data_IF_402220811342
#
_entry.id   IF_402220811342
#
_cell.length_a   1.000
_cell.length_b   1.000
_cell.length_c   1.000
_cell.angle_alpha   90.00
_cell.angle_beta   90.00
_cell.angle_gamma   90.00
#
_symmetry.space_group_name_H-M   'P 1'
#
loop_
_entity.id
_entity.type
_entity.pdbx_description
1 polymer ?
#
# COMPACT_ATOMS: atom_id res chain seq x y z
N UNK A 1 5.45 9.09 18.66
CA UNK A 1 5.39 7.20 18.35
C UNK A 1 4.86 6.61 19.59
N UNK A 2 4.01 6.92 20.12
CA UNK A 2 2.96 6.23 21.17
C UNK A 2 1.25 6.14 21.14
N UNK A 3 0.84 6.96 20.26
CA UNK A 3 -0.46 6.79 19.81
C UNK A 3 -0.66 5.77 18.50
N UNK A 4 0.00 5.45 17.90
CA UNK A 4 0.11 4.20 16.74
C UNK A 4 -0.10 3.00 17.33
N UNK A 5 0.82 2.30 18.50
CA UNK A 5 0.84 1.68 19.81
C UNK A 5 -0.79 1.42 20.37
N UNK A 6 -1.49 2.56 21.01
CA UNK A 6 -2.53 2.77 21.59
C UNK A 6 -3.54 2.25 20.67
N UNK A 7 -3.58 2.72 19.39
CA UNK A 7 -4.69 2.14 18.59
C UNK A 7 -4.65 1.16 17.59
N UNK A 8 -3.62 0.69 17.42
CA UNK A 8 -3.42 -1.16 17.40
C UNK A 8 -3.88 -1.97 18.29
N UNK A 9 -4.08 -1.77 19.41
CA UNK A 9 -4.16 -2.07 20.58
C UNK A 9 -5.83 -2.01 20.45
N UNK A 10 -7.24 -1.61 19.86
CA UNK A 10 -7.91 -1.43 19.32
C UNK A 10 -8.47 -2.79 19.23
N UNK A 11 -7.32 -3.51 18.22
CA UNK A 11 -7.90 -5.11 17.57
C UNK A 11 -7.43 -6.11 18.26
N UNK A 12 -8.55 -6.73 18.77
CA UNK A 12 -7.88 -7.78 19.81
C UNK A 12 -7.12 -9.33 19.14
N UNK A 13 -6.30 -9.38 19.71
CA UNK A 13 -5.54 -10.94 19.18
C UNK A 13 -6.05 -12.09 18.83
N UNK A 14 -7.82 -12.28 19.17
CA UNK A 14 -8.46 -12.60 18.26
C UNK A 14 -8.84 -12.56 17.44
N UNK A 15 -8.72 -11.63 17.02
CA UNK A 15 -9.59 -10.77 15.40
C UNK A 15 -9.19 -11.64 14.64
N UNK A 16 -9.63 -12.54 13.54
CA UNK A 16 -9.23 -13.12 12.78
C UNK A 16 -8.71 -12.76 11.71
N UNK A 17 -9.05 -10.94 11.45
CA UNK A 17 -8.72 -9.77 10.32
C UNK A 17 -7.29 -9.06 11.53
N UNK A 18 -6.68 -9.31 12.28
CA UNK A 18 -5.98 -8.58 12.93
C UNK A 18 -4.92 -7.60 12.19
N UNK A 19 -3.89 -8.48 11.14
CA UNK A 19 -2.91 -7.66 10.19
C UNK A 19 -3.94 -6.59 9.38
N UNK A 20 -4.63 -7.12 8.84
CA UNK A 20 -5.69 -6.52 7.61
C UNK A 20 -5.86 -5.31 8.85
N UNK A 21 -6.53 -5.06 9.84
CA UNK A 21 -7.46 -3.94 10.01
C UNK A 21 -6.10 -3.09 11.04
N UNK A 22 -5.01 -3.51 11.48
CA UNK A 22 -4.08 -2.74 11.62
C UNK A 22 -3.41 -2.45 10.57
N UNK A 23 -3.05 -2.38 9.56
CA UNK A 23 -2.90 -2.27 8.14
C UNK A 23 -3.69 -0.66 7.71
N UNK A 24 -4.81 -1.04 7.92
CA UNK A 24 -5.90 -0.23 7.58
C UNK A 24 -6.29 1.24 8.72
N UNK A 25 -5.47 0.66 9.74
CA UNK A 25 -5.45 1.63 10.31
C UNK A 25 -4.24 2.50 10.72
N UNK A 26 -3.13 2.12 10.04
CA UNK A 26 -1.53 2.68 9.98
C UNK A 26 -1.81 3.47 8.52
N UNK A 27 -2.75 3.04 7.59
CA UNK A 27 -3.07 3.53 6.71
C UNK A 27 -3.90 5.05 7.56
N UNK A 28 -4.65 4.78 7.53
CA UNK A 28 -5.50 6.18 8.49
C UNK A 28 -4.81 7.04 8.91
N UNK A 29 -4.15 6.83 10.24
CA UNK A 29 -3.09 7.44 10.73
C UNK A 29 -2.42 8.29 9.89
N UNK A 30 -2.21 8.23 8.67
CA UNK A 30 -1.13 8.68 8.66
C UNK A 30 -1.38 9.85 7.35
N UNK A 31 -2.71 9.92 6.57
CA UNK A 31 -3.62 10.68 6.40
C UNK A 31 -4.07 11.53 7.08
N UNK A 32 -4.52 11.16 8.33
CA UNK A 32 -5.03 12.10 9.09
C UNK A 32 -3.70 12.47 10.60
N UNK A 33 -2.54 12.29 10.19
CA UNK A 33 -1.53 12.48 10.86
C UNK A 33 -1.37 14.19 11.54
N UNK A 34 -2.11 14.98 10.60
CA UNK A 34 -1.87 16.24 11.28
C UNK A 34 -3.37 16.81 12.30
N UNK A 35 -4.03 16.02 12.34
CA UNK A 35 -5.08 15.88 13.03
C UNK A 35 -4.35 14.89 14.42
N UNK A 36 -3.94 13.85 14.70
CA UNK A 36 -3.33 13.24 15.85
C UNK A 36 -2.05 13.84 16.28
N UNK A 37 -1.70 14.65 15.30
CA UNK A 37 -0.34 15.42 15.71
C UNK A 37 -0.81 16.72 17.15
N UNK A 38 -1.94 17.05 16.85
CA UNK A 38 -2.40 18.24 17.66
C UNK A 38 -3.29 17.89 18.53
N UNK A 39 -3.24 15.95 19.14
CA UNK A 39 -4.74 15.98 19.68
C UNK A 39 -4.44 15.15 21.35
N UNK A 40 -3.10 14.55 21.53
CA UNK A 40 -2.77 14.08 22.56
C UNK A 40 -3.30 12.96 23.49
N UNK A 41 -2.59 12.06 24.41
CA UNK A 41 -2.77 11.03 24.99
C UNK A 41 -4.63 10.60 25.49
N UNK A 42 -5.52 11.85 25.63
CA UNK A 42 -6.57 11.37 25.66
C UNK A 42 -7.27 11.14 24.65
N UNK A 43 -7.15 12.04 23.68
CA UNK A 43 -7.50 11.41 22.23
C UNK A 43 -7.30 10.35 21.43
N UNK A 44 -6.23 9.50 21.42
CA UNK A 44 -5.92 8.38 21.41
C UNK A 44 -6.89 7.18 21.66
N UNK A 45 -7.59 7.27 22.99
CA UNK A 45 -9.01 6.37 23.67
C UNK A 45 -9.66 6.35 22.86
N UNK A 46 -9.99 7.67 22.33
CA UNK A 46 -11.50 7.36 21.58
C UNK A 46 -11.20 7.21 19.87
N UNK A 47 -10.10 7.55 19.57
CA UNK A 47 -9.91 6.43 18.16
C UNK A 47 -9.82 5.10 18.54
N UNK A 48 -9.34 4.49 19.80
CA UNK A 48 -9.42 3.43 20.02
C UNK A 48 -10.93 2.53 19.79
N UNK A 49 -11.76 3.29 20.57
CA UNK A 49 -13.29 3.21 20.73
C UNK A 49 -13.64 3.29 19.62
N UNK A 50 -13.36 4.20 18.56
CA UNK A 50 -13.70 4.23 17.05
C UNK A 50 -13.52 2.67 16.50
N UNK A 51 -12.08 2.14 16.36
CA UNK A 51 -11.80 1.25 15.56
C UNK A 51 -11.83 0.07 16.48
N UNK A 52 -12.45 0.25 17.53
CA UNK A 52 -12.61 -0.89 17.77
C UNK A 52 -14.57 -1.49 18.11
N UNK A 53 -15.33 -0.47 17.17
CA UNK A 53 -16.43 -0.92 16.94
C UNK A 53 -16.18 -1.65 15.31
N UNK A 54 -17.40 -2.68 14.94
CA UNK A 54 -17.65 -3.48 14.28
C UNK A 54 -18.17 -2.62 13.00
N UNK A 55 -19.43 -1.70 12.95
CA UNK A 55 -19.32 -1.08 12.55
C UNK A 55 -18.77 0.07 11.47
N UNK A 56 -17.79 0.12 11.91
CA UNK A 56 -16.55 1.27 11.68
C UNK A 56 -15.50 0.36 10.10
N UNK A 57 -15.33 -1.39 10.36
CA UNK A 57 -15.59 -2.31 9.80
C UNK A 57 -16.13 -2.93 8.68
N UNK A 58 -15.51 -3.05 7.00
CA UNK A 58 -16.18 -3.67 5.75
C UNK A 58 -15.54 -5.00 5.99
N UNK A 59 -16.30 -6.45 6.12
CA UNK A 59 -15.31 -7.71 5.43
C UNK A 59 -16.60 -8.06 4.77
N UNK A 60 -15.84 -8.45 3.60
CA UNK A 60 -16.18 -9.17 1.99
C UNK A 60 -15.63 -10.29 1.81
N UNK A 61 -15.63 -11.59 2.35
CA UNK A 61 -14.77 -12.50 2.11
C UNK A 61 -13.80 -12.32 3.20
N UNK A 62 -12.28 -13.01 2.70
CA UNK A 62 -11.10 -12.55 2.89
C UNK A 62 -10.30 -11.05 2.86
N UNK A 63 -11.64 -10.13 2.62
CA UNK A 63 -11.51 -8.63 2.48
C UNK A 63 -11.80 -7.78 3.92
N UNK A 64 -10.94 -7.09 4.80
CA UNK A 64 -11.27 -6.27 5.58
C UNK A 64 -10.80 -4.95 5.30
N UNK A 65 -11.80 -3.86 5.30
CA UNK A 65 -11.49 -2.56 4.89
C UNK A 65 -12.10 -1.37 5.40
N UNK A 66 -11.41 -0.14 6.28
CA UNK A 66 -11.96 0.64 7.37
C UNK A 66 -13.05 1.26 6.88
N UNK A 67 -14.35 1.19 6.96
CA UNK A 67 -15.30 2.01 6.59
C UNK A 67 -14.94 3.73 6.84
N UNK A 68 -14.14 4.86 6.25
CA UNK A 68 -13.72 6.27 6.45
C UNK A 68 -14.81 6.62 6.69
N UNK A 69 -16.05 6.83 6.17
CA UNK A 69 -17.07 7.04 6.12
C UNK A 69 -17.61 7.55 7.35
N UNK A 70 -18.26 6.37 8.16
CA UNK A 70 -18.56 5.82 9.33
C UNK A 70 -17.75 6.40 10.20
N UNK A 71 -16.26 6.38 10.30
CA UNK A 71 -15.24 6.60 11.19
C UNK A 71 -15.39 8.27 11.54
N UNK A 72 -15.58 9.07 9.97
CA UNK A 72 -15.50 10.68 9.94
C UNK A 72 -16.92 10.96 10.99
N UNK A 73 -18.25 10.15 10.58
CA UNK A 73 -19.11 10.49 11.00
C UNK A 73 -18.98 10.61 12.96
N UNK A 74 -18.62 9.18 13.14
CA UNK A 74 -18.78 9.34 14.99
C UNK A 74 -17.50 9.97 15.35
N UNK A 75 -16.44 10.48 14.21
CA UNK A 75 -15.43 11.36 15.03
C UNK A 75 -16.50 12.82 14.74
N UNK A 76 -17.21 13.49 14.38
CA UNK A 76 -17.99 14.38 14.41
C UNK A 76 -19.35 14.30 15.93
N UNK A 77 -19.47 13.54 16.05
CA UNK A 77 -20.33 13.57 16.90
C UNK A 77 -20.12 12.87 18.43
N UNK A 78 -18.49 12.38 18.64
CA UNK A 78 -18.11 12.54 19.93
C UNK A 78 -17.85 12.75 21.22
N UNK A 79 -18.58 12.31 22.26
CA UNK A 79 -18.63 13.32 22.57
C UNK A 79 -17.82 12.59 24.36
N UNK A 80 -17.45 13.39 25.03
CA UNK A 80 -17.32 12.99 26.38
C UNK A 80 -17.58 12.20 27.11
N UNK A 81 -16.78 11.82 28.22
CA UNK A 81 -17.59 10.39 29.10
C UNK A 81 -18.72 11.10 30.07
N UNK A 82 -19.25 12.53 30.14
CA UNK A 82 -20.36 12.84 30.54
C UNK A 82 -21.31 13.02 29.56
N UNK A 83 -21.08 12.59 28.22
CA UNK A 83 -22.29 13.00 27.29
C UNK A 83 -22.70 14.23 27.04
N UNK A 84 -21.86 15.04 27.83
CA UNK A 84 -22.51 16.62 27.39
C UNK A 84 -21.67 17.39 26.17
N UNK A 85 -20.17 17.35 26.36
CA UNK A 85 -19.36 18.16 25.67
C UNK A 85 -19.13 17.22 24.35
N UNK A 86 -19.10 17.91 23.31
CA UNK A 86 -18.15 17.98 22.11
C UNK A 86 -16.75 17.69 22.26
N UNK A 87 -16.30 16.43 21.73
CA UNK A 87 -14.71 16.81 21.96
C UNK A 87 -13.72 17.16 21.56
N UNK A 88 -14.11 17.63 20.00
CA UNK A 88 -13.75 18.38 18.55
C UNK A 88 -13.99 19.72 19.03
N UNK A 89 -12.65 20.09 18.53
CA UNK A 89 -13.01 21.58 18.47
C UNK A 89 -13.72 22.05 17.16
N UNK A 90 -14.66 23.31 16.70
CA UNK A 90 -15.09 23.20 15.94
C UNK A 90 -14.21 23.46 14.44
N UNK A 91 -13.34 23.95 14.34
CA UNK A 91 -12.62 24.15 13.09
C UNK A 91 -12.00 22.42 13.28
N UNK A 92 -11.25 21.50 14.13
CA UNK A 92 -11.37 20.11 13.94
C UNK A 92 -12.76 19.65 13.10
N UNK A 93 -13.84 19.77 13.91
CA UNK A 93 -14.71 18.74 13.33
C UNK A 93 -15.26 19.74 11.61
N UNK A 94 -14.72 20.87 11.33
CA UNK A 94 -14.90 21.52 10.15
C UNK A 94 -14.23 20.73 9.33
N UNK A 95 -12.87 20.70 9.53
CA UNK A 95 -11.60 19.63 8.84
C UNK A 95 -11.93 18.67 8.69
N UNK A 96 -12.74 17.94 9.60
CA UNK A 96 -13.34 16.92 9.48
C UNK A 96 -14.03 16.35 8.26
N UNK A 97 -15.11 17.06 8.32
CA UNK A 97 -16.56 17.62 7.40
C UNK A 97 -16.30 17.49 5.83
N UNK A 98 -14.83 18.74 5.62
CA UNK A 98 -14.36 18.74 4.75
C UNK A 98 -13.78 17.70 3.86
N UNK A 99 -12.62 17.23 5.02
CA UNK A 99 -12.29 16.03 4.47
C UNK A 99 -13.33 14.57 4.03
N UNK A 100 -14.36 14.69 4.10
CA UNK A 100 -14.81 13.24 4.28
C UNK A 100 -16.02 13.64 3.56
N UNK A 101 -15.86 14.99 3.34
CA UNK A 101 -17.32 15.87 2.13
C UNK A 101 -18.34 15.39 2.78
N UNK A 102 -18.67 15.53 3.90
CA UNK A 102 -20.28 15.58 4.65
C UNK A 102 -21.20 17.13 4.26
N UNK A 103 -21.80 16.93 3.57
CA UNK A 103 -22.17 18.37 3.02
C UNK A 103 -23.01 18.76 3.94
N UNK A 104 -23.80 18.58 4.73
CA UNK A 104 -24.78 18.61 5.25
C UNK A 104 -23.95 19.18 6.90
N UNK A 105 -23.55 18.64 7.19
CA UNK A 105 -22.34 19.01 8.34
C UNK A 105 -21.56 20.26 8.05
N UNK A 106 -20.59 19.66 7.11
CA UNK A 106 -19.47 21.17 6.45
C UNK A 106 -21.00 22.20 6.27
N UNK A 107 -22.52 22.39 5.97
CA UNK A 107 -22.94 23.63 5.78
C UNK A 107 -23.58 23.94 7.20
N UNK A 108 -24.37 22.94 8.07
CA UNK A 108 -24.45 23.45 10.05
C UNK A 108 -22.90 23.92 10.38
N UNK A 109 -22.20 23.44 10.04
CA UNK A 109 -20.80 24.15 10.95
C UNK A 109 -20.41 25.23 10.84
N UNK A 110 -20.53 25.75 9.07
CA UNK A 110 -19.98 26.72 8.35
C UNK A 110 -20.93 28.13 9.33
N UNK A 111 -22.73 27.75 9.32
CA UNK A 111 -23.55 28.40 9.58
C UNK A 111 -23.27 28.91 11.22
N UNK A 112 -22.70 27.36 12.29
CA UNK A 112 -22.29 28.06 12.95
C UNK A 112 -21.08 28.62 13.54
N UNK A 113 -19.98 28.60 12.68
CA UNK A 113 -19.04 30.05 12.44
C UNK A 113 -19.54 31.28 11.75
N UNK A 114 -20.54 32.00 10.98
CA UNK A 114 -20.87 32.98 10.48
C UNK A 114 -22.17 33.54 11.86
N UNK A 115 -22.80 32.72 12.53
CA UNK A 115 -23.65 33.48 13.40
C UNK A 115 -22.93 33.53 14.82
N UNK A 116 -21.37 33.36 15.19
CA UNK A 116 -20.84 33.85 16.59
C UNK A 116 -19.85 35.03 15.92
N UNK A 117 -20.07 35.20 14.38
CA UNK A 117 -19.12 36.44 14.29
C UNK A 117 -20.17 37.45 13.68
N UNK A 118 -20.85 38.15 14.79
CA UNK A 118 -22.30 39.17 14.25
C UNK A 118 -22.25 40.10 13.53
N UNK A 119 -20.62 40.49 12.53
CA UNK A 119 -20.12 41.69 11.77
C UNK A 119 -19.22 41.24 11.22
N UNK A 120 -18.76 40.16 11.10
CA UNK A 120 -17.31 40.11 9.95
C UNK A 120 -18.68 39.72 8.09
N UNK A 121 -18.20 40.18 7.73
CA UNK A 121 -18.27 40.22 6.40
C UNK A 121 -18.24 38.42 5.56
N UNK A 122 -18.96 38.11 5.04
CA UNK A 122 -18.69 36.65 5.03
C UNK A 122 -16.99 36.28 4.14
N UNK A 123 -16.30 37.06 3.52
CA UNK A 123 -15.19 36.85 2.87
C UNK A 123 -14.28 36.62 3.97
N UNK A 124 -14.88 37.83 5.33
CA UNK A 124 -13.64 37.20 5.97
C UNK A 124 -13.63 36.04 6.82
N UNK A 125 -14.83 35.47 7.18
CA UNK A 125 -15.01 34.15 7.70
C UNK A 125 -14.64 32.86 6.57
N UNK A 126 -14.59 33.15 5.35
CA UNK A 126 -13.87 32.38 4.15
C UNK A 126 -12.10 32.29 4.66
N UNK A 127 -11.99 32.95 4.71
CA UNK A 127 -10.49 33.73 4.54
C UNK A 127 -9.59 32.81 5.94
N UNK A 128 -10.51 33.30 6.93
CA UNK A 128 -10.38 32.22 8.35
C UNK A 128 -10.09 30.54 8.67
N UNK A 129 -11.00 30.05 7.51
CA UNK A 129 -11.41 28.37 7.26
C UNK A 129 -10.43 27.90 5.99
N UNK A 130 -9.58 28.58 5.79
CA UNK A 130 -8.61 28.24 4.66
C UNK A 130 -7.05 27.92 5.13
N UNK A 131 -7.31 26.78 5.63
CA UNK A 131 -6.74 25.81 6.05
C UNK A 131 -6.23 24.26 5.52
N UNK A 132 -6.77 24.04 4.52
CA UNK A 132 -6.11 23.44 3.51
C UNK A 132 -7.04 23.42 2.16
N UNK A 133 -6.89 23.22 1.42
CA UNK A 133 -7.33 23.11 -0.18
C UNK A 133 -8.83 22.26 0.06
N UNK A 134 -9.12 21.51 0.74
CA UNK A 134 -10.70 21.12 0.79
C UNK A 134 -11.02 22.01 1.83
N UNK A 135 -10.75 22.70 2.50
CA UNK A 135 -11.21 23.70 3.42
C UNK A 135 -11.84 24.94 2.65
N UNK A 136 -10.79 24.82 1.78
CA UNK A 136 -10.83 26.63 0.92
C UNK A 136 -12.09 25.89 -0.22
N UNK A 137 -11.97 25.04 -0.82
CA UNK A 137 -13.21 24.32 -1.84
C UNK A 137 -14.39 24.90 -0.93
N UNK A 138 -14.78 23.98 0.26
CA UNK A 138 -15.64 24.09 0.95
C UNK A 138 -15.69 25.72 1.69
N UNK A 139 -15.35 25.83 1.96
CA UNK A 139 -16.00 27.62 2.62
C UNK A 139 -16.03 28.25 1.39
N UNK A 140 -15.45 28.51 0.27
CA UNK A 140 -16.31 29.02 -0.86
C UNK A 140 -17.30 28.45 -1.74
N UNK A 141 -17.59 27.09 -1.54
CA UNK A 141 -18.71 26.75 -2.30
C UNK A 141 -19.73 27.47 -0.99
N UNK A 142 -19.73 27.13 0.19
CA UNK A 142 -20.52 27.16 1.31
C UNK A 142 -21.34 28.77 1.14
N UNK A 143 -20.19 29.61 0.49
CA UNK A 143 -20.52 31.09 1.02
C UNK A 143 -20.83 31.66 -0.79
N UNK A 144 -20.99 30.96 -1.42
CA UNK A 144 -21.32 30.69 -3.24
C UNK A 144 -20.08 31.66 -3.68
N UNK A 145 -18.92 31.86 -3.23
CA UNK A 145 -17.86 31.99 -3.77
C UNK A 145 -17.13 31.40 -4.69
N UNK A 146 -17.28 30.13 -5.13
CA UNK A 146 -16.17 29.67 -6.23
C UNK A 146 -15.78 29.86 -7.20
N UNK A 147 -16.47 31.23 -7.78
CA UNK A 147 -16.25 32.29 -8.82
C UNK A 147 -14.52 33.02 -8.33
N UNK A 148 -14.53 32.94 -7.45
CA UNK A 148 -12.95 33.25 -6.57
C UNK A 148 -11.70 32.29 -6.34
N UNK A 149 -11.64 31.16 -6.30
CA UNK A 149 -11.08 30.25 -7.28
C UNK A 149 -10.80 30.08 -8.30
N UNK A 150 -9.61 29.93 -8.27
CA UNK A 150 -8.71 29.58 -9.98
C UNK A 150 -9.24 28.17 -10.39
N UNK A 151 -10.04 28.12 -10.56
CA UNK A 151 -10.82 27.15 -11.67
C UNK A 151 -9.73 26.79 -13.00
N UNK A 152 -8.92 27.56 -13.41
CA UNK A 152 -8.62 27.50 -14.80
C UNK A 152 -9.42 27.20 -15.85
N UNK A 153 -10.93 27.71 -15.98
CA UNK A 153 -11.70 27.11 -16.70
C UNK A 153 -12.69 26.21 -16.50
N UNK A 154 -12.30 25.46 -15.42
CA UNK A 154 -12.47 23.73 -15.30
C UNK A 154 -13.81 23.93 -14.13
N UNK A 155 -14.67 22.60 -14.13
CA UNK A 155 -15.68 22.88 -13.59
C UNK A 155 -15.05 22.62 -11.82
N UNK A 156 -15.72 23.05 -11.06
CA UNK A 156 -15.55 23.55 -9.62
C UNK A 156 -14.99 21.69 -9.11
N UNK A 157 -16.08 20.79 -9.61
CA UNK A 157 -15.44 20.00 -9.16
C UNK A 157 -14.43 18.79 -9.54
N UNK A 158 -14.12 19.37 -10.50
CA UNK A 158 -12.23 18.94 -11.39
C UNK A 158 -11.39 19.54 -10.17
N UNK A 159 -11.44 21.05 -9.70
CA UNK A 159 -10.97 21.60 -8.92
C UNK A 159 -11.23 20.69 -7.35
N UNK A 160 -12.16 20.80 -7.22
CA UNK A 160 -12.11 20.16 -6.01
C UNK A 160 -11.61 18.46 -5.71
N UNK A 161 -12.01 17.64 -6.96
CA UNK A 161 -10.66 16.42 -7.02
C UNK A 161 -9.47 16.75 -6.95
N UNK A 162 -9.10 18.08 -7.67
CA UNK A 162 -7.79 17.96 -7.31
C UNK A 162 -7.62 18.33 -5.84
N UNK A 163 -8.22 18.79 -5.29
CA UNK A 163 -8.00 19.45 -3.86
C UNK A 163 -7.76 17.81 -2.95
N UNK A 164 -8.94 17.41 -3.15
CA UNK A 164 -8.97 15.63 -2.32
C UNK A 164 -7.71 15.15 -2.53
N UNK A 165 -6.96 15.16 -4.34
CA UNK A 165 -5.85 14.42 -4.73
C UNK A 165 -4.67 15.02 -3.83
N UNK A 166 -4.25 16.20 -3.85
CA UNK A 166 -3.32 17.08 -3.22
C UNK A 166 -3.17 16.99 -1.54
N UNK A 167 -4.47 16.74 -0.86
CA UNK A 167 -4.29 16.63 0.42
C UNK A 167 -4.61 15.18 0.96
N UNK A 168 -4.54 13.82 -0.25
CA UNK A 168 -4.37 12.49 -0.04
C UNK A 168 -5.60 12.41 1.03
N UNK A 169 -6.69 12.27 0.59
CA UNK A 169 -7.96 11.92 1.09
C UNK A 169 -8.95 10.99 -0.08
N UNK A 170 -9.16 9.73 0.25
CA UNK A 170 -10.02 9.21 -1.01
C UNK A 170 -11.43 9.03 -0.70
N UNK A 171 -11.40 9.24 0.78
CA UNK A 171 -12.90 9.43 0.91
C UNK A 171 -13.56 10.69 -0.28
N UNK A 172 -12.38 11.95 -0.06
CA UNK A 172 -13.20 12.84 -0.73
C UNK A 172 -12.94 12.73 -2.26
N UNK A 173 -12.18 11.94 -2.66
CA UNK A 173 -12.20 11.55 -3.98
C UNK A 173 -13.18 10.39 -4.38
N UNK A 174 -13.70 9.93 -3.70
CA UNK A 174 -14.75 8.48 -3.95
C UNK A 174 -15.80 9.62 -4.12
N UNK A 175 -15.99 10.96 -2.83
CA UNK A 175 -17.44 12.15 -3.45
C UNK A 175 -17.47 12.68 -4.31
N UNK A 176 -15.81 12.86 -4.81
CA UNK A 176 -15.96 14.04 -6.03
C UNK A 176 -15.69 13.26 -7.26
N UNK A 177 -15.42 11.94 -7.17
CA UNK A 177 -15.62 11.26 -8.52
C UNK A 177 -16.99 10.78 -8.96
N UNK A 178 -17.74 10.36 -8.08
CA UNK A 178 -18.96 10.03 -8.18
C UNK A 178 -19.82 11.02 -8.57
N UNK A 179 -19.93 12.54 -8.31
CA UNK A 179 -20.26 13.87 -8.48
C UNK A 179 -19.78 14.21 -10.15
N UNK A 180 -18.42 13.80 -10.43
CA UNK A 180 -17.95 13.97 -12.26
C UNK A 180 -18.33 13.21 -12.81
N UNK A 181 -18.82 11.74 -12.23
CA UNK A 181 -19.39 10.84 -13.15
C UNK A 181 -21.11 11.27 -13.87
N UNK A 182 -22.00 12.22 -13.24
CA UNK A 182 -23.01 12.87 -12.95
C UNK A 182 -22.56 14.06 -13.99
N UNK A 183 -21.70 14.70 -14.35
CA UNK A 183 -21.47 16.01 -15.40
C UNK A 183 -21.12 15.60 -16.69
N UNK A 184 -22.11 15.71 -17.26
CA UNK A 184 -21.61 16.02 -19.12
C UNK A 184 -20.66 16.88 -19.79
N UNK A 185 -20.38 18.15 -19.17
CA UNK A 185 -18.94 19.12 -19.54
C UNK A 185 -17.73 18.51 -19.31
N UNK A 186 -17.98 17.62 -18.25
CA UNK A 186 -16.21 17.02 -18.38
C UNK A 186 -16.68 15.80 -19.03
N UNK A 187 -15.63 15.71 -20.42
CA UNK A 187 -15.14 14.35 -21.11
C UNK A 187 -14.74 13.37 -20.33
N UNK A 188 -15.41 11.91 -21.17
CA UNK A 188 -14.86 10.71 -20.55
C UNK A 188 -13.06 10.84 -20.23
N UNK A 189 -12.18 11.30 -21.18
CA UNK A 189 -10.92 11.35 -21.34
C UNK A 189 -10.52 12.54 -20.61
N UNK A 190 -11.15 13.71 -20.03
CA UNK A 190 -10.71 13.78 -18.85
C UNK A 190 -10.59 13.85 -17.82
N UNK A 191 -11.81 12.47 -17.55
CA UNK A 191 -11.53 12.08 -16.44
C UNK A 191 -11.03 10.75 -16.13
N UNK A 192 -11.05 10.15 -17.19
CA UNK A 192 -9.16 9.11 -17.24
C UNK A 192 -8.05 9.73 -16.88
N UNK A 193 -7.59 11.14 -17.38
CA UNK A 193 -6.69 11.58 -17.10
C UNK A 193 -6.20 12.07 -15.57
N UNK A 194 -7.72 12.41 -14.77
CA UNK A 194 -8.10 12.96 -13.69
C UNK A 194 -7.33 11.71 -13.21
N UNK A 195 -7.97 10.49 -13.33
CA UNK A 195 -7.75 9.44 -12.56
C UNK A 195 -5.88 9.01 -12.61
N UNK A 196 -5.36 8.81 -13.73
CA UNK A 196 -4.26 8.41 -14.01
C UNK A 196 -3.28 9.55 -13.10
N UNK A 197 -3.60 10.78 -13.15
CA UNK A 197 -2.99 11.53 -12.20
C UNK A 197 -2.76 11.79 -11.00
N UNK A 198 -4.27 10.88 -9.86
CA UNK A 198 -4.07 10.79 -9.15
C UNK A 198 -3.30 9.23 -8.23
N UNK A 199 -3.13 8.62 -9.37
CA UNK A 199 -2.29 7.53 -9.29
C UNK A 199 -0.72 7.61 -8.99
N UNK A 200 -0.24 8.13 -9.86
CA UNK A 200 1.18 8.73 -9.87
C UNK A 200 1.67 10.16 -9.13
N UNK A 201 0.26 10.90 -8.63
CA UNK A 201 0.88 11.92 -7.77
C UNK A 201 1.99 11.63 -6.62
N UNK A 202 3.31 12.27 -6.80
CA UNK A 202 3.69 12.34 -5.73
C UNK A 202 3.86 13.39 -5.29
N UNK A 203 3.28 13.19 -3.91
CA UNK A 203 3.20 13.54 -2.40
C UNK A 203 4.32 12.95 -1.63
N UNK A 204 4.67 13.80 -0.58
CA UNK A 204 5.66 13.26 0.51
C UNK A 204 5.24 12.01 0.86
N UNK A 205 6.39 10.95 0.97
CA UNK A 205 6.26 9.95 0.59
C UNK A 205 5.02 8.77 2.06
N UNK A 206 4.08 9.06 1.83
CA UNK A 206 3.17 8.81 2.99
C UNK A 206 2.55 7.20 2.45
N UNK A 207 2.08 6.75 3.72
CA UNK A 207 1.88 5.34 3.49
C UNK A 207 0.19 5.48 2.51
N UNK A 208 -0.28 6.15 2.93
CA UNK A 208 -1.62 6.71 2.17
C UNK A 208 -1.60 6.81 0.52
N UNK A 209 -0.45 6.56 0.22
CA UNK A 209 0.00 6.87 -1.36
C UNK A 209 -0.89 5.74 -2.05
N UNK A 210 -1.03 4.97 -1.35
CA UNK A 210 -1.65 3.21 -1.51
C UNK A 210 -2.92 3.41 -1.87
N UNK A 211 -3.69 3.95 -1.01
CA UNK A 211 -5.07 4.47 -1.14
C UNK A 211 -5.66 5.52 -2.05
N UNK A 212 -5.09 6.28 -2.88
CA UNK A 212 -4.81 7.01 -4.03
C UNK A 212 -4.92 5.71 -4.47
N UNK A 213 -3.31 4.91 -5.02
CA UNK A 213 -3.10 4.22 -6.37
C UNK A 213 -4.70 3.03 -6.56
N UNK A 214 -4.86 2.50 -5.19
CA UNK A 214 -5.77 1.67 -5.21
C UNK A 214 -7.53 1.99 -5.57
N UNK A 215 -7.36 3.35 -5.20
CA UNK A 215 -8.73 4.60 -5.48
C UNK A 215 -8.60 4.19 -7.19
N UNK A 216 -7.61 4.76 -7.96
CA UNK A 216 -7.17 4.85 -9.28
C UNK A 216 -7.91 3.35 -9.95
N UNK A 217 -6.72 2.37 -9.80
CA UNK A 217 -7.20 1.29 -10.08
C UNK A 217 -8.49 0.70 -9.83
N UNK A 218 -9.46 1.24 -9.13
CA UNK A 218 -10.89 0.75 -8.81
C UNK A 218 -11.75 1.53 -10.51
N UNK A 219 -11.53 2.64 -10.66
CA UNK A 219 -12.41 3.47 -11.55
C UNK A 219 -11.41 3.02 -12.44
N UNK A 220 -10.28 3.13 -12.92
CA UNK A 220 -9.45 3.56 -14.71
C UNK A 220 -9.57 1.77 -15.17
N UNK A 221 -10.06 1.93 -16.58
CA UNK A 221 -9.81 0.68 -17.04
C UNK A 221 -8.73 0.08 -16.99
N UNK A 222 -8.45 -1.36 -17.30
CA UNK A 222 -7.21 -1.95 -17.25
C UNK A 222 -6.57 -2.04 -18.79
N UNK A 223 -7.31 -1.31 -19.93
CA UNK A 223 -6.61 -0.98 -20.83
C UNK A 223 -5.77 -0.08 -20.93
N UNK A 224 -5.91 0.52 -19.71
CA UNK A 224 -5.20 2.11 -19.78
C UNK A 224 -4.09 2.04 -18.71
N UNK A 225 -3.74 0.94 -18.06
CA UNK A 225 -2.64 0.81 -16.84
C UNK A 225 -0.97 0.75 -17.61
N UNK A 226 -0.97 0.20 -18.86
CA UNK A 226 0.05 0.67 -19.59
C UNK A 226 0.45 2.02 -20.06
N UNK A 227 -0.48 2.61 -20.34
CA UNK A 227 -0.23 4.11 -20.27
C UNK A 227 -0.32 4.46 -18.82
N UNK A 228 -0.83 4.57 -18.05
CA UNK A 228 -0.51 4.70 -16.28
C UNK A 228 0.98 4.94 -16.10
N UNK A 229 1.63 3.24 -16.45
CA UNK A 229 2.96 2.78 -16.27
C UNK A 229 3.84 4.07 -16.99
N UNK A 230 3.27 3.79 -18.23
CA UNK A 230 4.19 5.12 -18.77
C UNK A 230 4.51 6.20 -18.36
N UNK A 231 3.12 7.24 -18.18
CA UNK A 231 3.29 8.36 -17.51
C UNK A 231 3.90 8.54 -16.38
N UNK A 232 3.98 7.26 -15.00
CA UNK A 232 4.32 7.18 -13.98
C UNK A 232 5.78 7.19 -14.12
N UNK A 233 6.46 6.07 -15.31
CA UNK A 233 7.99 6.23 -15.43
C UNK A 233 8.34 7.88 -16.07
N UNK A 234 7.99 8.05 -16.82
CA UNK A 234 8.22 9.76 -17.32
C UNK A 234 8.51 10.58 -16.52
N UNK A 235 7.16 10.59 -15.32
CA UNK A 235 7.42 11.42 -14.43
C UNK A 235 8.33 10.91 -13.11
N UNK A 236 8.60 10.30 -12.80
CA UNK A 236 9.66 9.74 -11.78
C UNK A 236 10.75 8.98 -11.71
N UNK A 237 11.14 8.97 -13.24
CA UNK A 237 12.30 7.97 -13.67
C UNK A 237 12.27 6.51 -13.06
N UNK A 238 11.06 6.25 -12.36
CA UNK A 238 10.67 4.43 -11.97
C UNK A 238 9.23 4.32 -11.58
N UNK A 239 8.50 3.35 -11.98
CA UNK A 239 7.22 2.91 -11.28
C UNK A 239 7.00 3.03 -10.26
N UNK A 240 6.87 4.35 -9.50
CA UNK A 240 6.80 4.63 -8.50
C UNK A 240 5.39 4.26 -7.96
N UNK A 241 3.80 4.06 -8.79
CA UNK A 241 2.56 3.79 -8.67
C UNK A 241 2.93 1.90 -7.96
N UNK A 242 3.55 1.33 -8.60
CA UNK A 242 4.04 -0.25 -8.60
C UNK A 242 4.51 -0.06 -7.41
N UNK A 243 5.97 0.14 -6.92
CA UNK A 243 6.36 0.30 -6.17
C UNK A 243 5.96 0.59 -4.58
N UNK A 244 4.86 1.83 -4.29
CA UNK A 244 4.00 1.90 -3.55
C UNK A 244 3.41 0.60 -2.82
N UNK A 245 2.28 0.06 -4.16
CA UNK A 245 1.24 -1.30 -4.27
C UNK A 245 2.03 -1.92 -2.93
N UNK A 246 3.69 -2.73 -3.57
CA UNK A 246 3.95 -3.85 -3.10
C UNK A 246 4.34 -3.15 -1.78
N UNK A 247 5.29 -2.08 -1.44
CA UNK A 247 5.43 -1.95 -0.06
C UNK A 247 4.35 -1.71 1.18
N UNK A 248 3.20 -1.54 0.75
CA UNK A 248 1.87 -1.48 1.48
C UNK A 248 1.16 -2.50 1.38
N UNK A 249 1.53 -3.65 0.82
CA UNK A 249 1.14 -4.90 0.87
C UNK A 249 -0.37 -5.16 -0.33
N UNK A 250 -0.60 -4.26 -1.03
CA UNK A 250 -1.78 -4.07 -2.02
C UNK A 250 -0.61 -4.90 -3.24
N UNK A 251 -0.58 -6.23 -3.06
CA UNK A 251 0.31 -6.89 -4.01
C UNK A 251 -0.91 -7.77 -4.98
N UNK A 252 -2.41 -7.67 -4.85
CA UNK A 252 -2.87 -8.27 -6.11
C UNK A 252 -3.10 -6.71 -7.25
N UNK A 253 -2.77 -5.52 -6.79
CA UNK A 253 -3.14 -4.49 -7.49
C UNK A 253 -1.86 -4.22 -8.08
N UNK A 254 -0.82 -4.34 -7.60
CA UNK A 254 0.91 -4.66 -7.77
C UNK A 254 0.95 -5.65 -9.12
N UNK A 255 0.05 -6.76 -8.65
CA UNK A 255 0.10 -8.06 -9.94
C UNK A 255 -0.69 -7.66 -11.32
N UNK A 256 -1.60 -6.85 -11.42
CA UNK A 256 -2.49 -6.48 -12.17
C UNK A 256 -1.63 -5.56 -12.85
N UNK A 257 -0.98 -4.75 -12.26
CA UNK A 257 0.35 -3.53 -12.89
C UNK A 257 0.85 -4.22 -13.55
N UNK A 258 1.49 -5.46 -13.18
CA UNK A 258 3.45 -6.09 -13.23
C UNK A 258 2.81 -6.59 -14.51
N UNK A 259 1.41 -7.15 -14.87
CA UNK A 259 0.95 -7.85 -15.90
C UNK A 259 0.67 -7.31 -17.51
N UNK A 260 1.14 -5.75 -17.07
CA UNK A 260 0.82 -4.74 -18.72
C UNK A 260 2.08 -4.45 -18.60
N UNK A 261 2.83 -4.53 -18.17
CA UNK A 261 4.82 -4.03 -18.37
C UNK A 261 4.92 -5.19 -19.49
N UNK A 262 5.76 -5.03 -20.61
CA UNK A 262 6.71 -5.66 -21.50
C UNK A 262 7.82 -5.76 -20.86
N UNK A 263 8.92 -6.65 -21.48
CA UNK A 263 10.10 -6.55 -21.54
C UNK A 263 11.01 -5.49 -21.74
N UNK A 264 10.47 -4.92 -22.53
CA UNK A 264 10.87 -3.42 -23.22
C UNK A 264 10.82 -2.22 -22.55
N UNK A 265 9.78 -2.26 -21.56
CA UNK A 265 9.34 -1.10 -20.77
C UNK A 265 10.32 -1.35 -19.55
N UNK A 266 10.36 -2.73 -19.18
CA UNK A 266 11.45 -2.81 -18.19
C UNK A 266 12.73 -3.48 -17.92
N UNK A 267 13.68 -2.58 -17.66
CA UNK A 267 15.24 -3.16 -17.80
C UNK A 267 15.45 -4.22 -16.64
N UNK A 268 16.39 -5.16 -17.29
CA UNK A 268 16.62 -6.21 -16.19
C UNK A 268 16.74 -5.64 -14.61
N UNK A 269 17.71 -4.85 -14.55
CA UNK A 269 17.96 -4.28 -13.22
C UNK A 269 17.21 -3.70 -12.60
N UNK A 270 16.09 -2.65 -13.06
CA UNK A 270 14.82 -2.74 -12.58
C UNK A 270 13.59 -3.61 -12.56
N UNK A 271 13.70 -4.98 -13.16
CA UNK A 271 13.16 -6.08 -12.80
C UNK A 271 13.66 -6.35 -11.66
N UNK A 272 15.07 -6.91 -11.65
CA UNK A 272 15.23 -7.44 -10.24
C UNK A 272 15.65 -6.61 -9.47
N UNK A 273 15.35 -5.50 -8.91
CA UNK A 273 15.24 -4.53 -8.15
C UNK A 273 13.59 -4.61 -7.56
N UNK A 274 12.83 -4.64 -7.90
CA UNK A 274 11.41 -5.04 -8.07
C UNK A 274 11.21 -6.59 -7.80
N UNK A 275 11.95 -7.33 -8.11
CA UNK A 275 11.56 -8.89 -7.15
C UNK A 275 12.44 -8.86 -6.26
N UNK A 276 13.33 -8.48 -5.76
CA UNK A 276 13.39 -8.06 -4.48
C UNK A 276 12.97 -7.35 -3.52
N UNK A 277 12.25 -6.19 -3.84
CA UNK A 277 11.46 -4.74 -3.24
C UNK A 277 10.11 -5.92 -3.17
N UNK A 278 9.76 -7.13 -3.93
CA UNK A 278 8.49 -7.85 -3.50
C UNK A 278 8.58 -8.76 -2.65
N UNK A 279 9.95 -9.61 -2.65
CA UNK A 279 10.56 -10.36 -1.65
C UNK A 279 10.98 -9.68 -0.28
N UNK A 280 11.43 -8.71 -0.26
CA UNK A 280 11.66 -7.98 1.22
C UNK A 280 9.81 -7.62 1.85
N UNK A 281 9.16 -7.13 0.82
CA UNK A 281 7.57 -7.21 1.51
C UNK A 281 7.13 -7.88 2.16
N UNK A 282 7.34 -9.15 1.35
CA UNK A 282 6.81 -10.38 2.26
C UNK A 282 7.45 -10.55 3.53
N UNK A 283 8.62 -10.46 4.01
CA UNK A 283 8.89 -11.20 5.23
C UNK A 283 8.31 -9.73 6.03
N UNK A 284 7.81 -8.83 5.68
CA UNK A 284 7.38 -7.43 6.97
C UNK A 284 5.60 -8.08 6.86
N UNK A 285 4.99 -8.87 6.30
CA UNK A 285 3.90 -9.03 6.06
C UNK A 285 3.25 -9.40 7.79
N UNK A 286 1.85 -8.51 7.60
CA UNK A 286 0.93 -8.25 9.15
C UNK A 286 0.63 -10.10 9.01
N UNK A 287 0.00 -10.72 7.92
CA UNK A 287 -0.43 -12.10 8.07
C UNK A 287 -0.40 -12.97 7.24
N UNK A 288 -0.59 -14.54 7.35
CA UNK A 288 -0.53 -15.38 6.32
C UNK A 288 -1.52 -15.35 4.82
N UNK A 289 -2.05 -13.99 4.92
CA UNK A 289 -2.81 -13.78 3.87
C UNK A 289 -2.55 -13.10 2.63
N UNK A 290 -1.29 -12.13 3.55
CA UNK A 290 -1.04 -10.90 2.90
C UNK A 290 0.42 -11.81 2.10
N UNK A 291 0.69 -12.91 3.03
CA UNK A 291 1.89 -13.83 2.27
C UNK A 291 1.06 -14.82 0.57
N UNK A 292 -0.21 -15.21 0.94
CA UNK A 292 -0.49 -15.81 0.13
C UNK A 292 -0.40 -15.05 -1.25
N UNK A 293 -1.12 -13.61 -0.90
CA UNK A 293 -1.34 -12.79 -1.86
C UNK A 293 -0.13 -12.36 -2.71
N UNK A 294 1.51 -12.05 -2.13
CA UNK A 294 2.49 -11.36 -2.30
C UNK A 294 3.13 -12.78 -3.13
N UNK A 295 3.00 -14.16 -2.72
CA UNK A 295 3.85 -15.30 -2.94
C UNK A 295 2.48 -15.12 -4.66
N UNK A 296 1.62 -14.88 -4.82
CA UNK A 296 0.85 -15.21 -6.07
C UNK A 296 1.65 -14.01 -7.46
N UNK A 297 1.56 -12.58 -6.49
CA UNK A 297 2.22 -11.69 -7.25
C UNK A 297 3.43 -12.31 -7.74
N UNK A 298 4.00 -12.62 -6.69
CA UNK A 298 5.39 -12.87 -7.35
C UNK A 298 5.99 -14.26 -7.99
N UNK A 299 4.61 -15.34 -8.14
CA UNK A 299 4.58 -16.18 -8.84
C UNK A 299 4.08 -15.71 -10.47
N UNK A 300 3.40 -14.74 -10.49
CA UNK A 300 2.67 -13.84 -11.90
C UNK A 300 4.20 -13.30 -12.81
N UNK A 301 5.14 -12.38 -11.28
CA UNK A 301 5.97 -12.01 -12.01
C UNK A 301 7.22 -12.43 -12.97
N UNK A 302 7.26 -13.39 -11.56
CA UNK A 302 8.50 -14.64 -12.51
C UNK A 302 7.92 -15.48 -13.68
N UNK A 303 6.65 -15.90 -13.98
CA UNK A 303 6.42 -16.62 -14.73
C UNK A 303 5.82 -15.67 -16.37
N UNK A 304 5.75 -14.18 -16.21
CA UNK A 304 5.29 -13.34 -17.34
C UNK A 304 6.85 -13.79 -18.03
N UNK A 305 5.56 -14.15 -19.73
CA UNK A 305 6.17 -14.33 -21.10
C UNK A 305 7.47 -13.12 -21.18
N UNK A 306 8.35 -13.65 -21.74
CA UNK A 306 9.27 -12.94 -22.46
C UNK A 306 10.46 -11.94 -21.29
N UNK A 307 10.17 -12.44 -20.74
CA UNK A 307 10.87 -11.63 -19.44
C UNK A 307 12.41 -12.46 -18.71
N UNK A 308 12.96 -13.70 -20.26
CA UNK A 308 13.71 -14.34 -19.60
C UNK A 308 14.86 -14.43 -19.24
N UNK A 309 15.66 -13.34 -20.52
CA UNK A 309 17.07 -12.40 -19.72
C UNK A 309 16.85 -11.95 -18.46
N UNK A 310 15.47 -11.10 -17.97
CA UNK A 310 15.74 -10.71 -17.02
C UNK A 310 15.25 -11.70 -15.67
N UNK A 311 14.79 -12.87 -15.72
CA UNK A 311 15.00 -13.88 -14.94
C UNK A 311 16.68 -14.39 -14.94
N UNK A 312 17.17 -14.02 -15.97
CA UNK A 312 18.65 -14.69 -15.55
C UNK A 312 19.41 -13.45 -15.04
N UNK A 313 19.08 -12.25 -15.12
CA UNK A 313 19.91 -11.27 -14.92
C UNK A 313 19.54 -11.10 -13.17
N UNK A 314 18.46 -11.38 -12.81
CA UNK A 314 17.97 -11.73 -11.45
C UNK A 314 18.93 -12.83 -10.58
N UNK A 315 18.86 -13.96 -11.45
CA UNK A 315 19.74 -15.23 -10.96
C UNK A 315 20.75 -14.66 -10.29
N UNK A 316 21.76 -14.29 -11.40
CA UNK A 316 22.91 -13.58 -11.58
C UNK A 316 23.36 -12.82 -10.30
N UNK A 317 22.52 -11.65 -10.23
CA UNK A 317 22.57 -10.92 -9.18
C UNK A 317 22.42 -11.43 -7.46
N UNK A 318 21.44 -12.48 -7.33
CA UNK A 318 21.07 -13.08 -6.17
C UNK A 318 22.11 -13.93 -5.78
N UNK A 319 22.97 -14.49 -7.04
CA UNK A 319 24.30 -14.95 -6.60
C UNK A 319 25.54 -13.96 -6.13
N UNK A 320 25.44 -12.39 -6.81
CA UNK A 320 26.36 -11.71 -6.71
C UNK A 320 25.96 -10.61 -5.35
N UNK A 321 25.04 -10.65 -4.39
CA UNK A 321 24.59 -9.82 -3.35
C UNK A 321 24.90 -10.45 -2.33
N UNK A 322 25.35 -9.73 -1.27
CA UNK A 322 25.57 -9.80 -0.36
C UNK A 322 24.83 -10.86 1.06
N UNK A 323 25.39 -10.73 1.72
CA UNK A 323 24.41 -12.17 3.13
C UNK A 323 22.88 -11.70 3.17
N UNK A 324 22.59 -10.43 3.30
CA UNK A 324 21.22 -10.26 3.94
C UNK A 324 20.32 -10.32 2.11
N UNK A 325 20.44 -10.77 1.58
CA UNK A 325 19.46 -10.69 0.57
C UNK A 325 19.29 -12.58 0.62
N UNK A 326 20.67 -13.21 0.63
CA UNK A 326 20.50 -14.56 0.78
C UNK A 326 19.77 -15.14 2.09
N UNK A 327 19.75 -14.34 3.06
CA UNK A 327 19.20 -14.96 4.65
C UNK A 327 18.19 -14.50 4.22
N UNK A 328 17.25 -13.43 3.83
CA UNK A 328 16.01 -13.34 3.31
C UNK A 328 15.38 -14.50 2.95
N UNK A 329 16.19 -14.64 2.00
CA UNK A 329 15.73 -15.88 0.86
C UNK A 329 15.31 -16.95 1.42
N UNK A 330 16.57 -17.50 2.22
CA UNK A 330 16.71 -18.25 3.24
C UNK A 330 15.70 -18.83 4.22
N UNK A 331 15.58 -17.07 5.02
CA UNK A 331 14.51 -16.81 5.87
C UNK A 331 13.31 -17.59 5.60
N UNK A 332 12.82 -16.91 4.11
CA UNK A 332 11.20 -17.30 3.83
C UNK A 332 11.18 -18.69 3.85
N UNK A 333 12.15 -19.04 3.21
CA UNK A 333 12.13 -20.96 2.67
C UNK A 333 11.79 -21.92 4.05
N UNK A 334 12.63 -21.36 5.25
CA UNK A 334 13.09 -21.47 6.64
C UNK A 334 11.64 -21.22 7.30
N UNK A 335 10.97 -20.08 7.10
CA UNK A 335 9.68 -20.24 8.08
C UNK A 335 8.53 -19.88 7.71
N UNK A 336 8.19 -19.63 5.68
CA UNK A 336 7.21 -19.99 4.98
C UNK A 336 6.89 -21.14 3.79
N UNK A 337 6.24 -21.92 4.16
CA UNK A 337 6.06 -23.16 3.30
C UNK A 337 5.30 -22.65 2.11
N UNK A 338 4.27 -21.09 2.27
CA UNK A 338 3.43 -20.97 1.54
C UNK A 338 3.93 -20.37 -0.41
N UNK A 339 4.93 -19.83 0.13
CA UNK A 339 5.32 -18.80 -0.75
C UNK A 339 6.17 -19.96 -2.28
N UNK A 340 4.92 -20.57 -2.69
CA UNK A 340 5.50 -21.85 -3.62
C UNK A 340 6.90 -21.11 -4.67
N UNK A 341 6.82 -20.16 -5.51
CA UNK A 341 7.51 -19.61 -6.42
C UNK A 341 9.21 -19.68 -5.85
N UNK A 342 9.58 -19.20 -4.78
CA UNK A 342 10.57 -19.42 -4.26
C UNK A 342 11.48 -21.07 -4.27
N UNK A 343 10.47 -22.34 -4.19
CA UNK A 343 11.39 -23.29 -4.79
C UNK A 343 11.65 -23.16 -6.66
N UNK A 344 10.88 -22.70 -6.98
CA UNK A 344 10.87 -22.59 -8.61
C UNK A 344 12.13 -21.64 -8.62
N UNK A 345 12.44 -20.07 -7.99
CA UNK A 345 13.89 -19.29 -8.40
C UNK A 345 14.69 -20.08 -7.98
N UNK A 346 14.38 -20.65 -6.66
CA UNK A 346 15.78 -22.17 -6.43
C UNK A 346 16.37 -23.08 -6.94
N UNK A 347 15.22 -23.33 -7.51
CA UNK A 347 15.85 -24.65 -8.61
C UNK A 347 16.23 -24.12 -9.86
N UNK A 348 15.93 -23.11 -10.62
CA UNK A 348 16.59 -22.04 -11.49
C UNK A 348 17.75 -21.83 -11.65
N UNK A 349 18.26 -22.08 -10.36
CA UNK A 349 19.46 -21.40 -9.41
C UNK A 349 20.89 -22.48 -11.02
N UNK A 350 22.30 -21.70 -11.18
CA UNK A 350 22.94 -23.14 -11.65
C UNK A 350 23.41 -23.67 -10.38
N UNK A 351 24.38 -24.38 -10.27
CA UNK A 351 25.23 -25.18 -9.82
C UNK A 351 25.84 -24.38 -8.73
N UNK A 352 26.79 -23.62 -9.56
CA UNK A 352 28.13 -22.24 -9.17
C UNK A 352 27.38 -21.63 -8.29
N UNK A 353 25.67 -21.01 -8.92
CA UNK A 353 25.41 -19.88 -8.55
C UNK A 353 24.63 -20.18 -6.29
N UNK A 354 24.30 -21.71 -6.87
CA UNK A 354 23.87 -22.24 -5.33
C UNK A 354 25.25 -22.24 -4.77
N UNK A 355 26.60 -22.42 -5.07
CA UNK A 355 27.69 -22.69 -4.29
C UNK A 355 27.84 -20.94 -3.89
N UNK A 356 28.13 -20.31 -5.00
CA UNK A 356 28.58 -19.13 -4.56
C UNK A 356 27.68 -18.67 -3.52
N UNK A 357 26.48 -18.85 -3.41
CA UNK A 357 25.22 -18.15 -2.55
C UNK A 357 25.82 -18.91 -1.17
N UNK A 358 26.39 -19.82 -1.04
CA UNK A 358 26.34 -20.99 0.33
C UNK A 358 27.88 -20.96 0.74
N UNK A 359 29.21 -20.20 0.13
CA UNK A 359 30.03 -20.05 0.85
C UNK A 359 30.76 -19.60 1.83
N UNK A 360 29.37 -19.14 2.87
CA UNK A 360 29.51 -18.18 4.18
C UNK A 360 28.93 -18.68 5.59
N UNK A 361 28.23 -20.41 5.05
CA UNK A 361 27.41 -20.83 6.27
C UNK A 361 27.15 -22.21 5.77
N UNK A 362 27.71 -23.33 6.41
CA UNK A 362 27.76 -24.66 5.86
C UNK A 362 27.30 -25.37 6.78
N UNK A 363 26.11 -24.65 8.32
CA UNK A 363 25.14 -25.54 8.59
C UNK A 363 23.52 -24.95 7.96
N UNK A 364 23.87 -23.97 6.81
CA UNK A 364 22.77 -22.95 6.35
C UNK A 364 22.56 -24.43 5.35
N UNK A 365 23.84 -24.59 4.49
CA UNK A 365 23.61 -25.48 3.22
C UNK A 365 23.05 -26.81 3.71
N UNK A 366 22.91 -27.63 4.78
CA UNK A 366 22.27 -28.94 4.91
C UNK A 366 20.65 -28.49 5.44
N UNK A 367 20.53 -27.21 5.83
CA UNK A 367 19.07 -27.41 6.22
C UNK A 367 18.60 -26.25 4.93
N UNK A 368 19.22 -26.13 3.75
CA UNK A 368 18.97 -25.36 2.25
C UNK A 368 18.53 -26.50 1.62
N UNK A 369 19.19 -27.51 1.28
CA UNK A 369 19.55 -28.57 0.53
C UNK A 369 18.51 -30.19 0.92
N UNK A 370 18.39 -29.78 2.44
CA UNK A 370 17.13 -30.69 3.31
C UNK A 370 15.82 -29.77 2.92
N UNK A 371 15.89 -28.64 2.73
CA UNK A 371 14.61 -28.28 2.05
C UNK A 371 14.20 -28.00 0.76
N UNK A 372 15.39 -28.35 -0.22
CA UNK A 372 15.08 -28.33 -1.44
C UNK A 372 15.31 -29.87 -1.73
N UNK A 373 15.37 -30.61 -1.43
CA UNK A 373 15.32 -31.90 -1.69
C UNK A 373 13.68 -31.91 -0.91
N UNK A 374 13.38 -31.58 0.04
CA UNK A 374 11.97 -31.70 0.65
C UNK A 374 10.56 -31.49 -0.22
N UNK A 375 11.28 -30.57 -0.79
CA UNK A 375 10.47 -29.71 -1.82
C UNK A 375 10.26 -30.63 -3.08
N UNK A 376 11.81 -31.09 -3.90
CA UNK A 376 11.54 -32.00 -4.99
C UNK A 376 10.90 -33.33 -4.94
N UNK A 377 10.87 -33.70 -3.83
CA UNK A 377 10.47 -35.51 -3.47
C UNK A 377 8.88 -35.01 -3.06
N UNK A 378 8.34 -33.56 -3.25
CA UNK A 378 7.08 -33.62 -2.73
C UNK A 378 6.22 -33.45 -4.02
N UNK A 379 6.91 -32.80 -4.93
CA UNK A 379 6.55 -32.38 -6.32
C UNK A 379 6.62 -33.47 -7.24
N UNK A 380 7.30 -34.74 -7.19
CA UNK A 380 7.55 -35.31 -7.69
C UNK A 380 6.19 -36.69 -7.36
N UNK A 381 5.30 -36.73 -7.75
CA UNK A 381 3.94 -37.87 -7.79
C UNK A 381 4.46 -38.96 -9.05
N UNK A 382 4.81 -39.80 -8.23
CA UNK A 382 4.64 -41.25 -8.94
C UNK A 382 5.69 -41.30 -9.80
N UNK A 383 6.95 -41.17 -9.92
CA UNK A 383 7.84 -41.66 -11.06
C UNK A 383 9.06 -42.29 -9.73
N UNK A 384 8.87 -43.73 -9.61
CA UNK A 384 10.31 -44.31 -9.08
C UNK A 384 11.42 -43.94 -9.99
N UNK A 385 12.88 -44.38 -9.15
CA UNK A 385 14.20 -44.38 -9.56
C UNK A 385 15.17 -43.65 -9.45
N UNK A 386 16.47 -43.56 -8.81
CA UNK A 386 17.16 -45.12 -8.36
C UNK A 386 18.07 -44.57 -6.87
N UNK A 387 18.35 -45.48 -6.70
CA UNK A 387 19.13 -45.21 -5.51
C UNK A 387 20.62 -44.77 -5.72
N UNK A 388 21.45 -43.83 -5.71
CA UNK A 388 22.60 -43.70 -5.71
C UNK A 388 23.16 -42.44 -4.27
N UNK A 389 23.10 -43.54 -3.50
CA UNK A 389 24.14 -43.56 -1.98
C UNK A 389 25.36 -42.63 -2.72
N UNK A 390 25.27 -41.40 -2.45
CA UNK A 390 26.71 -40.90 -2.25
C UNK A 390 27.49 -40.62 -1.13
N UNK A 391 28.66 -41.93 -1.05
CA UNK A 391 29.30 -42.18 -0.01
C UNK A 391 29.47 -40.57 0.64
N UNK A 392 29.51 -40.57 1.91
CA UNK A 392 30.12 -39.36 2.83
C UNK A 392 31.28 -39.38 3.37
N UNK A 393 32.31 -40.82 2.97
CA UNK A 393 33.23 -40.50 3.00
C UNK A 393 34.17 -40.23 2.05
N UNK A 394 33.76 -40.14 1.01
CA UNK A 394 34.49 -39.49 -0.01
C UNK A 394 34.90 -38.15 -0.35
N UNK A 395 33.78 -37.53 0.44
CA UNK A 395 34.16 -35.68 0.29
C UNK A 395 35.12 -35.41 1.81
N UNK A 396 34.92 -36.06 2.77
CA UNK A 396 36.05 -36.15 3.59
C UNK A 396 37.37 -35.83 3.35
N UNK A 397 37.55 -37.06 2.51
CA UNK A 397 39.40 -37.36 2.22
C UNK A 397 39.70 -35.68 1.28
N UNK A 398 38.92 -35.32 0.28
CA UNK A 398 39.33 -33.72 -0.56
C UNK A 398 39.98 -32.71 0.30
N UNK A 399 39.03 -33.06 1.31
CA UNK A 399 39.32 -31.49 2.30
C UNK A 399 40.48 -31.64 3.45
N UNK A 400 40.82 -33.07 3.21
CA UNK A 400 42.26 -33.32 4.27
C UNK A 400 43.28 -32.93 3.19
N UNK A 401 43.31 -33.36 2.35
CA UNK A 401 44.65 -33.15 1.17
C UNK A 401 44.50 -31.47 0.41
N UNK A 402 43.58 -30.55 0.75
CA UNK A 402 44.00 -29.32 0.58
C UNK A 402 44.12 -28.38 1.53
N UNK A 403 44.14 -29.00 2.98
CA UNK A 403 44.81 -28.81 4.26
C UNK A 403 46.34 -28.64 4.58
N UNK A 404 46.89 -29.78 3.95
CA UNK A 404 48.19 -30.82 4.05
C UNK A 404 48.88 -29.33 3.46
N UNK A 405 48.64 -28.68 2.58
CA UNK A 405 49.47 -27.58 1.13
C UNK A 405 48.97 -26.07 1.49
N UNK A 406 48.82 -25.99 2.49
CA UNK A 406 48.89 -24.67 2.95
C UNK A 406 49.73 -23.83 3.79
#
# INVERSE_FOLDING_TARGET
MGYEKILLASIGESDPYKGAKELEIKRWCSAYWPLMKSWGERKALFFQKVFGDKTCWEVTGDQVKLNRYTVGKKLLTLKAEDGQKILLSRFDRYRIACWCCFEEEIKAIFEEFKSKQSDESGKNLVRKLDDGALMIYWSHAMNNQEHQLELSNEHPYVYAFRCAMIEKHVEALEFFWNKLQSIDSVSSERKEDLLMKVAYNKGHFSTDDVGMVDFCLRHLDSNRYHELLKRDFKQHGCYYTLSILRRNHSFENARKLFEHLKPEDLSPEAYSTSMFSALNSLVSTPDDNFIKSGSDMLTSMWNSPGFESHKQHYLNKLSEQLSSTRDLVASLIKGNKAVKILSEIVNSLSQEQMYSIMEEDKSEYELFMRVRNTQLDRGAGDSQLPSSSLDVESVKQEVTDVRSRV
#
